data_IF_058932352200
#
_entry.id   IF_058932352200
#
_cell.length_a   1.000
_cell.length_b   1.000
_cell.length_c   1.000
_cell.angle_alpha   90.00
_cell.angle_beta   90.00
_cell.angle_gamma   90.00
#
_symmetry.space_group_name_H-M   'P 1'
#
loop_
_entity.id
_entity.type
_entity.pdbx_description
1 polymer ?
#
# COMPACT_ATOMS: atom_id res chain seq x y z
N UNK A 1 25.47 0.08 -1.93
CA UNK A 1 24.30 0.09 -2.94
C UNK A 1 22.71 0.59 -2.67
N UNK A 2 22.61 1.78 -2.97
CA UNK A 2 21.39 2.34 -2.38
C UNK A 2 20.37 1.63 -3.88
N UNK A 3 19.96 0.29 -3.63
CA UNK A 3 18.77 0.22 -4.34
C UNK A 3 17.76 1.37 -4.39
N UNK A 4 17.43 1.52 -5.78
CA UNK A 4 16.55 2.18 -6.18
C UNK A 4 15.20 1.73 -5.97
N UNK A 5 14.70 1.68 -4.39
CA UNK A 5 13.68 0.73 -4.27
C UNK A 5 12.49 1.77 -4.17
N UNK A 6 11.80 2.33 -5.78
CA UNK A 6 10.86 2.81 -5.46
C UNK A 6 9.57 2.64 -5.26
N UNK A 7 8.80 2.38 -4.63
CA UNK A 7 7.56 2.29 -3.99
C UNK A 7 6.06 2.50 -5.05
N UNK A 8 5.79 1.61 -6.04
CA UNK A 8 4.65 1.73 -6.92
C UNK A 8 3.51 1.33 -5.98
N UNK A 9 1.96 2.14 -5.69
CA UNK A 9 0.77 1.47 -5.54
C UNK A 9 -0.04 1.85 -6.51
N UNK A 10 -0.48 1.21 -6.74
CA UNK A 10 -1.38 1.71 -8.04
C UNK A 10 -2.78 0.99 -7.92
N UNK A 11 -4.37 1.43 -8.26
CA UNK A 11 -5.15 1.02 -8.13
C UNK A 11 -5.90 0.78 -9.82
N UNK A 12 -6.83 -0.56 -10.06
CA UNK A 12 -6.45 -0.70 -11.46
C UNK A 12 -8.35 -1.42 -11.51
N UNK A 13 -9.25 -0.91 -11.89
CA UNK A 13 -10.38 -1.55 -12.18
C UNK A 13 -10.25 -2.35 -12.75
N UNK A 14 -10.69 -3.47 -12.68
CA UNK A 14 -10.91 -4.90 -13.72
C UNK A 14 -12.29 -4.63 -13.99
N UNK A 15 -12.63 -6.08 -14.63
CA UNK A 15 -13.94 -6.00 -15.14
C UNK A 15 -14.57 -6.72 -14.03
N UNK A 16 -16.07 -6.46 -14.08
CA UNK A 16 -17.28 -6.55 -12.99
C UNK A 16 -16.92 -5.36 -11.30
N UNK A 17 -15.94 -4.56 -12.16
CA UNK A 17 -15.75 -3.53 -10.95
C UNK A 17 -15.11 -3.61 -9.66
N UNK A 18 -14.50 -4.99 -9.79
CA UNK A 18 -13.17 -5.52 -9.17
C UNK A 18 -12.05 -4.01 -9.14
N UNK A 19 -11.61 -4.13 -8.25
CA UNK A 19 -9.86 -3.44 -7.67
C UNK A 19 -8.93 -4.50 -7.67
N UNK A 20 -7.80 -3.82 -8.33
CA UNK A 20 -6.49 -4.78 -8.19
C UNK A 20 -5.63 -3.65 -7.51
N UNK A 21 -5.07 -3.73 -6.37
CA UNK A 21 -4.00 -3.30 -5.64
C UNK A 21 -2.84 -3.93 -6.19
N UNK A 22 -1.33 -3.03 -6.86
CA UNK A 22 -0.16 -3.42 -6.86
C UNK A 22 0.88 -2.77 -6.19
N UNK A 23 1.41 -3.53 -5.60
CA UNK A 23 3.00 -3.15 -4.78
C UNK A 23 4.09 -3.80 -5.64
N UNK A 24 4.98 -2.09 -6.19
CA UNK A 24 6.34 -3.26 -6.99
C UNK A 24 7.11 -1.90 -6.18
N UNK A 25 8.50 -3.03 -5.77
CA UNK A 25 9.52 -2.58 -5.39
C UNK A 25 10.47 -3.67 -6.35
N UNK A 26 11.58 -2.73 -6.63
CA UNK A 26 12.41 -3.71 -7.27
C UNK A 26 12.73 -5.26 -7.77
N UNK A 27 12.21 -5.62 -8.87
CA UNK A 27 11.48 -6.90 -8.67
C UNK A 27 9.94 -7.21 -9.35
N UNK A 28 9.52 -8.16 -8.85
CA UNK A 28 8.21 -8.57 -9.49
C UNK A 28 6.96 -8.01 -8.86
N UNK A 29 6.35 -7.50 -9.38
CA UNK A 29 5.32 -7.11 -8.82
C UNK A 29 4.18 -7.67 -8.18
N UNK A 30 3.70 -7.37 -6.67
CA UNK A 30 3.02 -8.08 -5.49
C UNK A 30 1.58 -7.47 -5.78
N UNK A 31 0.47 -8.64 -6.53
CA UNK A 31 -0.73 -7.54 -6.46
C UNK A 31 -1.55 -8.26 -6.15
N UNK A 32 -2.48 -7.69 -5.24
CA UNK A 32 -3.71 -8.00 -4.94
C UNK A 32 -5.16 -8.00 -5.73
N UNK A 33 -6.13 -8.81 -5.73
CA UNK A 33 -6.76 -8.89 -6.73
C UNK A 33 -8.52 -8.68 -6.13
N UNK A 34 -8.81 -8.00 -6.52
CA UNK A 34 -10.50 -8.19 -5.79
C UNK A 34 -11.05 -7.52 -4.63
N UNK A 35 -10.35 -6.07 -4.60
CA UNK A 35 -10.24 -5.69 -3.25
C UNK A 35 -11.47 -4.65 -3.03
N UNK A 36 -12.33 -4.93 -1.93
CA UNK A 36 -14.11 -4.72 -1.52
C UNK A 36 -14.15 -3.39 -1.32
N UNK A 37 -12.94 -2.94 -0.67
CA UNK A 37 -13.09 -1.81 0.08
C UNK A 37 -11.87 -0.38 -0.54
N UNK A 38 -11.87 -0.10 -1.34
CA UNK A 38 -10.83 0.09 -2.45
C UNK A 38 -10.73 1.99 -1.84
N UNK A 39 -12.03 2.41 -1.58
CA UNK A 39 -11.78 3.77 -1.25
C UNK A 39 -11.46 4.09 0.02
N UNK A 40 -11.89 3.10 1.09
CA UNK A 40 -12.04 3.29 2.38
C UNK A 40 -9.87 2.92 2.70
N UNK A 41 -9.36 2.13 1.80
CA UNK A 41 -8.08 1.93 1.71
C UNK A 41 -7.14 3.21 1.31
N UNK A 42 -8.09 3.53 0.14
CA UNK A 42 -7.14 5.14 -0.30
C UNK A 42 -7.13 5.92 0.61
N UNK A 43 -8.09 6.56 1.14
CA UNK A 43 -8.47 7.16 2.59
C UNK A 43 -7.39 6.85 3.52
N UNK A 44 -7.35 5.37 4.12
CA UNK A 44 -6.52 5.34 5.11
C UNK A 44 -4.96 5.18 4.60
N UNK A 45 -4.46 5.17 3.80
CA UNK A 45 -3.12 5.59 3.15
C UNK A 45 -2.68 6.70 3.23
N UNK A 46 -4.02 7.58 2.61
CA UNK A 46 -3.86 9.29 2.71
C UNK A 46 -3.44 9.42 4.08
N UNK A 47 -4.38 9.45 5.57
CA UNK A 47 -4.66 9.58 6.59
C UNK A 47 -3.08 9.46 7.13
N UNK A 48 -2.40 7.42 6.45
CA UNK A 48 -1.12 7.02 6.85
C UNK A 48 -0.02 8.34 6.88
N UNK A 49 -0.02 8.56 5.01
CA UNK A 49 0.90 9.39 4.99
C UNK A 49 0.75 10.80 5.59
N UNK A 50 0.14 11.42 6.04
CA UNK A 50 -0.02 12.70 6.42
C UNK A 50 0.30 12.32 8.11
N UNK A 51 -0.08 11.02 8.86
CA UNK A 51 0.85 11.16 10.04
C UNK A 51 2.02 10.86 10.04
N UNK A 52 2.64 10.00 8.70
CA UNK A 52 4.21 9.56 8.76
C UNK A 52 4.55 11.18 8.26
N UNK A 53 3.93 12.06 8.10
CA UNK A 53 4.50 13.59 7.74
C UNK A 53 4.53 14.73 9.08
N UNK A 54 4.03 13.74 10.05
CA UNK A 54 4.37 14.83 11.64
C UNK A 54 5.77 13.98 12.23
N UNK A 55 5.91 13.17 11.74
CA UNK A 55 7.22 12.91 12.71
C UNK A 55 7.21 11.47 13.56
N UNK A 56 5.82 11.62 13.82
CA UNK A 56 5.33 10.55 15.21
C UNK A 56 5.86 9.44 14.42
N UNK A 57 6.51 8.80 15.47
CA UNK A 57 6.15 6.77 15.10
C UNK A 57 5.31 6.16 15.23
N UNK A 58 4.93 5.75 14.16
CA UNK A 58 3.76 4.67 13.64
C UNK A 58 4.17 3.47 13.66
N UNK A 59 3.16 2.43 14.10
CA UNK A 59 2.99 0.90 13.99
C UNK A 59 1.36 0.56 13.35
N UNK A 60 0.65 0.62 12.42
CA UNK A 60 -0.06 0.68 11.93
C UNK A 60 -0.56 -0.79 10.85
N UNK A 61 -1.17 -1.64 11.50
CA UNK A 61 -1.99 -2.55 11.00
C UNK A 61 -3.39 -2.62 10.39
N UNK A 62 -3.04 -2.92 9.05
CA UNK A 62 -4.60 -2.28 7.78
C UNK A 62 -4.98 -4.10 7.81
N UNK A 63 -6.34 -4.37 8.02
CA UNK A 63 -6.71 -5.60 7.21
C UNK A 63 -7.29 -5.24 5.71
N UNK A 64 -6.84 -5.71 4.78
CA UNK A 64 -6.87 -5.58 3.34
C UNK A 64 -7.70 -6.29 3.26
N UNK A 65 -9.53 -6.24 3.00
CA UNK A 65 -10.71 -7.21 2.41
C UNK A 65 -11.07 -7.60 0.99
N UNK A 66 -10.49 -8.96 0.79
CA UNK A 66 -10.43 -9.43 -0.82
C UNK A 66 -11.90 -10.38 -0.69
N UNK A 67 -12.32 -10.11 -2.31
CA UNK A 67 -13.37 -11.34 -2.43
C UNK A 67 -13.11 -12.09 -2.56
N UNK A 68 -11.65 -13.27 -2.21
CA UNK A 68 -11.81 -14.54 -2.00
C UNK A 68 -12.17 -15.03 -0.60
N UNK A 69 -12.74 -14.18 0.43
CA UNK A 69 -12.70 -14.39 1.55
C UNK A 69 -11.10 -14.09 2.50
N UNK A 70 -10.23 -14.19 2.20
CA UNK A 70 -8.70 -14.44 2.22
C UNK A 70 -8.88 -13.13 3.08
N UNK A 71 -7.64 -13.11 4.43
CA UNK A 71 -7.35 -12.08 5.00
C UNK A 71 -5.98 -11.67 4.90
N UNK A 72 -5.71 -10.43 4.12
CA UNK A 72 -4.57 -10.11 4.16
C UNK A 72 -4.17 -8.87 4.70
N UNK A 73 -2.97 -8.77 5.53
CA UNK A 73 -2.95 -7.58 6.38
C UNK A 73 -1.34 -7.02 5.76
N UNK A 74 -1.62 -5.65 5.67
CA UNK A 74 -0.94 -4.90 5.72
C UNK A 74 -0.14 -3.72 6.37
N UNK A 75 1.30 -4.07 6.62
CA UNK A 75 1.36 -3.48 8.21
C UNK A 75 2.62 -2.00 7.51
N UNK A 76 2.50 -0.88 8.06
CA UNK A 76 3.48 -0.11 8.16
C UNK A 76 3.76 0.60 9.50
N UNK A 77 5.05 1.10 9.03
CA UNK A 77 5.46 1.40 10.61
C UNK A 77 6.98 2.22 10.11
N UNK A 78 6.67 3.19 10.82
CA UNK A 78 7.44 4.81 10.97
C UNK A 78 8.36 5.14 12.07
N UNK A 79 9.67 4.66 12.06
CA UNK A 79 10.52 5.02 12.92
C UNK A 79 11.79 5.33 12.16
N UNK A 80 12.76 6.12 12.98
CA UNK A 80 14.02 6.62 12.59
C UNK A 80 13.76 7.70 11.22
N UNK A 81 13.18 7.85 10.58
CA UNK A 81 12.82 8.31 9.33
C UNK A 81 12.44 7.77 8.54
N UNK A 82 12.63 6.03 8.54
CA UNK A 82 12.33 5.44 7.74
C UNK A 82 11.16 4.21 8.00
N UNK A 83 10.48 4.77 6.68
CA UNK A 83 9.02 3.81 6.58
C UNK A 83 9.25 2.35 6.14
N UNK A 84 8.84 1.44 6.42
CA UNK A 84 8.47 0.06 6.50
C UNK A 84 7.18 -0.49 5.80
N UNK A 85 6.89 -0.71 4.71
CA UNK A 85 5.46 -1.41 4.32
C UNK A 85 5.74 -2.75 4.31
N UNK A 86 4.66 -3.73 4.66
CA UNK A 86 5.08 -4.92 4.30
C UNK A 86 3.83 -5.28 4.21
N UNK A 87 3.33 -6.42 3.32
CA UNK A 87 2.19 -7.39 3.07
C UNK A 87 2.20 -8.91 3.10
N UNK A 88 1.46 -9.02 4.34
CA UNK A 88 1.13 -10.29 4.58
C UNK A 88 0.04 -11.27 4.43
N UNK A 89 0.06 -12.40 4.13
CA UNK A 89 -0.63 -13.49 3.87
C UNK A 89 -0.94 -14.83 4.84
N UNK A 90 -1.19 -14.61 5.54
CA UNK A 90 -2.03 -15.51 6.55
C UNK A 90 -0.23 -15.12 7.40
N UNK A 91 1.00 -16.03 7.95
CA UNK A 91 2.21 -15.81 8.62
C UNK A 91 3.12 -15.86 7.33
N UNK A 92 2.60 -15.67 6.12
CA UNK A 92 3.63 -15.54 4.87
C UNK A 92 4.39 -13.78 4.28
N UNK A 93 5.34 -13.62 4.75
CA UNK A 93 5.51 -11.92 3.80
C UNK A 93 5.72 -12.12 2.30
N UNK A 94 4.72 -11.04 1.69
CA UNK A 94 4.14 -11.22 0.23
C UNK A 94 5.32 -10.24 -0.62
N UNK A 95 5.22 -9.03 0.14
CA UNK A 95 6.29 -7.88 -0.12
C UNK A 95 6.74 -7.49 1.36
N UNK A 96 7.57 -6.52 0.94
CA UNK A 96 8.49 -5.25 1.73
C UNK A 96 9.30 -4.76 1.06
N UNK A 97 9.05 -3.06 1.78
CA UNK A 97 9.31 -2.23 0.71
C UNK A 97 10.29 -1.12 2.40
N UNK A 98 10.88 -0.74 2.18
CA UNK A 98 11.74 0.68 3.28
C UNK A 98 12.10 1.71 1.98
N UNK A 99 11.92 3.00 2.95
CA UNK A 99 12.44 4.13 2.10
C UNK A 99 11.79 5.16 3.28
N UNK A 100 12.11 6.55 2.72
CA UNK A 100 11.54 7.63 3.25
C UNK A 100 10.17 7.97 3.28
N UNK A 101 9.81 8.76 3.98
CA UNK A 101 8.71 9.42 4.40
C UNK A 101 8.10 10.05 3.13
N UNK A 102 8.87 10.86 2.55
CA UNK A 102 8.79 11.27 0.96
C UNK A 102 8.23 10.22 0.03
N UNK A 103 9.32 8.96 -0.30
CA UNK A 103 8.70 8.03 -1.27
C UNK A 103 7.46 7.72 -1.05
N UNK A 104 7.41 7.38 0.16
CA UNK A 104 5.92 6.60 0.55
C UNK A 104 4.97 7.65 0.50
N UNK A 105 4.89 8.90 0.67
CA UNK A 105 3.78 9.83 0.14
C UNK A 105 4.01 10.02 -1.24
N UNK A 106 5.08 10.01 -1.96
CA UNK A 106 4.56 10.09 -3.52
C UNK A 106 4.11 8.52 -4.13
N UNK A 107 4.35 7.66 -3.63
CA UNK A 107 3.59 6.88 -3.92
C UNK A 107 2.30 6.69 -3.75
N UNK A 108 1.59 7.30 -2.77
CA UNK A 108 0.39 7.02 -2.10
C UNK A 108 -0.56 8.41 -2.95
N UNK A 109 0.16 9.83 -2.90
CA UNK A 109 -0.36 10.85 -4.27
C UNK A 109 -0.36 10.19 -5.60
N UNK A 110 0.14 9.24 -5.66
CA UNK A 110 0.45 8.80 -7.52
C UNK A 110 -0.86 7.58 -7.57
N UNK A 111 -0.93 7.40 -6.33
CA UNK A 111 -1.93 6.22 -6.21
C UNK A 111 -3.57 6.90 -6.15
N UNK A 112 -3.38 7.92 -5.74
CA UNK A 112 -4.40 8.40 -5.71
C UNK A 112 -5.37 9.48 -6.93
N UNK A 113 -4.40 9.99 -7.19
CA UNK A 113 -4.32 10.29 -8.82
C UNK A 113 -4.54 9.60 -9.92
N UNK A 114 -4.10 8.22 -9.97
CA UNK A 114 -4.69 7.64 -10.91
C UNK A 114 -5.72 6.56 -10.46
N UNK A 115 -6.34 6.71 -9.16
CA UNK A 115 -7.50 6.32 -8.56
C UNK A 115 -8.83 5.80 -9.85
N UNK A 116 -8.99 5.09 -10.09
CA UNK A 116 -9.99 4.48 -11.04
C UNK A 116 -11.54 5.40 -10.85
N UNK A 117 -11.96 6.25 -11.78
CA UNK A 117 -13.20 6.69 -11.34
C UNK A 117 -14.29 5.45 -11.09
N UNK A 118 -14.58 5.01 -9.82
CA UNK A 118 -15.53 3.99 -9.59
C UNK A 118 -17.36 5.15 -9.35
N UNK A 119 -17.14 5.07 -10.64
CA UNK A 119 -19.01 5.53 -11.12
C UNK A 119 -19.33 4.29 -12.05
#
# INVERSE_FOLDING_TARGET
>A
MMCNNELLLSIYKMKDRQACLVFKNTGKPCKLFNLIEVLHFAGEMKLLSVAIDTGAAQNYPYCLRCADGLEHSLKCRFVQEVVALELWFKEQLRFSWQGTAKEFRVAVDRMLTKLPRFF
#
